data_IF_540182533313
#
_entry.id   IF_540182533313
#
_cell.length_a   1.000
_cell.length_b   1.000
_cell.length_c   1.000
_cell.angle_alpha   90.00
_cell.angle_beta   90.00
_cell.angle_gamma   90.00
#
_symmetry.space_group_name_H-M   'P 1'
#
loop_
_entity.id
_entity.type
_entity.pdbx_description
1 polymer ?
#
# COMPACT_ATOMS: atom_id res chain seq x y z
N UNK A 1 41.57 -32.76 -50.08
CA UNK A 1 41.33 -31.52 -49.39
C UNK A 1 39.77 -31.99 -48.45
N UNK A 2 40.23 -31.80 -47.32
CA UNK A 2 39.39 -32.11 -46.29
C UNK A 2 39.66 -30.97 -45.13
N UNK A 3 38.83 -30.27 -45.08
CA UNK A 3 38.74 -29.17 -44.64
C UNK A 3 37.40 -29.40 -43.56
N UNK A 4 37.63 -29.59 -42.12
CA UNK A 4 36.82 -29.82 -40.99
C UNK A 4 36.48 -28.54 -40.56
N UNK A 5 34.85 -28.10 -41.15
CA UNK A 5 34.97 -27.40 -40.41
C UNK A 5 34.55 -26.88 -38.96
N UNK A 6 35.09 -26.09 -38.13
CA UNK A 6 35.03 -25.73 -36.51
C UNK A 6 33.28 -25.52 -36.39
N UNK A 7 33.07 -26.00 -35.49
CA UNK A 7 31.36 -25.97 -34.46
C UNK A 7 32.10 -24.58 -34.05
N UNK A 8 31.80 -23.15 -34.15
CA UNK A 8 32.22 -22.20 -33.38
C UNK A 8 31.04 -22.20 -32.48
N UNK A 9 31.53 -22.69 -31.34
CA UNK A 9 30.93 -22.71 -29.95
C UNK A 9 30.58 -20.80 -29.73
N UNK A 10 29.71 -20.28 -29.98
CA UNK A 10 29.44 -18.78 -29.74
C UNK A 10 28.90 -19.09 -28.29
N UNK A 11 29.76 -19.11 -27.33
CA UNK A 11 29.45 -18.89 -26.08
C UNK A 11 28.06 -17.57 -25.72
N UNK A 12 27.02 -18.17 -25.15
CA UNK A 12 26.03 -17.31 -24.52
C UNK A 12 26.59 -16.50 -24.08
N UNK A 13 26.44 -15.07 -24.42
CA UNK A 13 27.07 -13.48 -24.21
C UNK A 13 25.59 -13.82 -23.00
N UNK A 14 26.04 -13.04 -21.65
CA UNK A 14 25.27 -13.63 -20.76
C UNK A 14 24.60 -12.25 -20.83
N UNK A 15 23.41 -11.76 -21.44
CA UNK A 15 22.47 -10.43 -21.04
C UNK A 15 22.64 -10.26 -19.80
N UNK A 16 22.81 -8.91 -19.51
CA UNK A 16 23.13 -8.63 -18.49
C UNK A 16 21.69 -8.55 -17.64
N UNK A 17 21.41 -8.84 -16.34
CA UNK A 17 19.60 -9.06 -15.85
C UNK A 17 18.96 -7.86 -16.04
N UNK A 18 17.88 -8.32 -16.67
CA UNK A 18 17.35 -6.93 -17.17
C UNK A 18 16.64 -6.24 -15.47
N UNK A 19 16.55 -6.56 -14.79
CA UNK A 19 16.97 -6.26 -13.47
C UNK A 19 17.96 -5.86 -12.63
N UNK A 20 18.20 -5.16 -11.96
CA UNK A 20 18.85 -4.65 -10.72
C UNK A 20 19.00 -4.27 -9.40
N UNK A 21 19.34 -5.01 -8.11
CA UNK A 21 18.99 -4.44 -7.20
C UNK A 21 20.04 -3.11 -7.05
N UNK A 22 19.15 -2.02 -6.22
CA UNK A 22 20.67 -0.86 -6.57
C UNK A 22 21.66 -1.35 -5.28
N UNK A 23 20.53 -1.27 -3.56
CA UNK A 23 21.26 -1.64 -2.23
C UNK A 23 21.08 -2.86 -1.98
N UNK A 24 21.96 -3.96 -1.69
CA UNK A 24 22.11 -5.25 -0.76
C UNK A 24 21.85 -4.54 0.54
N UNK A 25 20.73 -5.44 1.23
CA UNK A 25 20.31 -5.06 2.77
C UNK A 25 20.57 -6.66 3.25
N UNK A 26 21.15 -6.43 4.48
CA UNK A 26 20.90 -8.08 5.39
C UNK A 26 19.61 -8.08 6.11
N UNK A 27 18.88 -8.30 5.28
CA UNK A 27 17.22 -8.87 5.63
C UNK A 27 17.18 -9.38 6.74
N UNK A 28 17.85 -10.74 7.24
CA UNK A 28 17.75 -11.73 8.02
C UNK A 28 17.91 -11.02 9.20
N UNK A 29 19.41 -9.94 9.14
CA UNK A 29 19.94 -9.51 10.57
C UNK A 29 18.76 -8.68 11.11
N UNK A 30 17.97 -7.53 10.06
CA UNK A 30 17.29 -6.55 10.48
C UNK A 30 15.37 -7.08 10.61
N UNK A 31 15.27 -8.61 9.69
CA UNK A 31 13.88 -9.00 10.14
C UNK A 31 12.85 -8.24 9.88
N UNK A 32 12.55 -7.14 8.98
CA UNK A 32 11.80 -6.32 8.11
C UNK A 32 10.05 -7.13 7.82
N UNK A 33 9.03 -6.39 8.96
CA UNK A 33 7.98 -7.00 8.47
C UNK A 33 7.26 -5.88 8.29
N UNK A 34 6.41 -5.72 7.00
CA UNK A 34 6.21 -4.45 6.41
C UNK A 34 4.32 -5.50 6.35
N UNK A 35 3.48 -4.45 6.64
CA UNK A 35 2.27 -4.72 6.54
C UNK A 35 1.61 -4.16 5.38
N UNK A 36 1.47 -4.59 4.27
CA UNK A 36 -0.03 -3.75 3.39
C UNK A 36 -1.13 -3.81 3.39
N UNK A 37 -2.17 -3.04 3.64
CA UNK A 37 -3.58 -3.26 3.75
C UNK A 37 -4.01 -2.51 2.52
N UNK A 38 -5.28 -3.13 1.96
CA UNK A 38 -5.82 -2.59 1.17
C UNK A 38 -7.19 -2.28 1.52
N UNK A 39 -7.72 -1.42 0.32
CA UNK A 39 -9.19 -0.78 0.36
C UNK A 39 -9.77 0.66 1.53
N UNK A 40 -8.53 0.98 1.89
CA UNK A 40 -9.19 1.51 3.23
C UNK A 40 -9.63 2.87 3.25
N UNK A 41 -11.24 3.62 3.41
CA UNK A 41 -11.59 4.59 2.78
C UNK A 41 -12.46 4.56 1.32
N UNK A 42 -12.56 3.48 0.87
CA UNK A 42 -13.38 2.92 0.00
C UNK A 42 -14.72 2.40 0.05
N UNK A 43 -15.57 2.90 -0.13
CA UNK A 43 -17.04 3.20 -0.48
C UNK A 43 -17.74 1.65 -1.15
N UNK A 44 -16.88 0.64 -1.25
CA UNK A 44 -17.18 -0.06 -2.86
C UNK A 44 -18.29 -0.90 -2.50
N UNK A 45 -18.71 -1.51 -1.34
CA UNK A 45 -19.11 -3.03 -0.91
C UNK A 45 -20.37 -2.95 -0.73
N UNK A 46 -21.05 -1.92 0.45
CA UNK A 46 -22.41 -2.17 0.99
C UNK A 46 -21.98 -1.22 2.70
N UNK A 47 -22.80 0.22 2.31
CA UNK A 47 -22.91 0.70 3.54
C UNK A 47 -23.40 -0.05 4.74
N UNK A 48 -24.33 -0.61 4.69
CA UNK A 48 -25.42 -1.45 5.89
C UNK A 48 -25.84 -2.71 5.46
N UNK A 49 -26.36 -3.15 6.39
CA UNK A 49 -26.58 -4.63 6.72
C UNK A 49 -28.39 -4.81 5.68
N UNK A 50 -29.24 -3.41 5.58
CA UNK A 50 -29.96 -3.19 4.85
C UNK A 50 -29.76 -3.08 3.45
N UNK A 51 -29.09 -2.85 3.07
CA UNK A 51 -27.79 -2.72 1.57
C UNK A 51 -27.62 -4.38 1.74
N UNK A 52 -26.86 -4.76 2.50
CA UNK A 52 -26.73 -6.25 2.25
C UNK A 52 -27.69 -7.42 1.77
N UNK A 53 -28.68 -6.82 2.68
CA UNK A 53 -30.14 -8.04 2.56
C UNK A 53 -30.90 -7.83 1.51
N UNK A 54 -30.45 -6.46 0.87
CA UNK A 54 -31.09 -6.33 -0.66
C UNK A 54 -30.44 -6.69 -1.99
N UNK A 55 -29.46 -6.77 -1.59
CA UNK A 55 -28.19 -7.19 -2.72
C UNK A 55 -27.73 -8.27 -2.95
N UNK A 56 -27.85 -8.99 -1.60
CA UNK A 56 -27.29 -10.57 -1.38
C UNK A 56 -27.81 -11.49 -2.37
N UNK A 57 -29.47 -11.87 -2.58
CA UNK A 57 -29.87 -12.32 -3.18
C UNK A 57 -29.51 -11.85 -5.41
N UNK A 58 -29.47 -10.74 -5.05
CA UNK A 58 -28.91 -10.57 -6.89
C UNK A 58 -27.55 -11.00 -6.81
N UNK A 59 -26.59 -10.68 -6.29
CA UNK A 59 -25.42 -11.56 -5.91
C UNK A 59 -25.53 -13.04 -6.57
N UNK A 60 -26.34 -13.71 -5.60
CA UNK A 60 -26.26 -15.24 -5.33
C UNK A 60 -26.98 -15.74 -6.81
N UNK A 61 -27.79 -14.78 -7.63
CA UNK A 61 -28.67 -14.88 -8.66
C UNK A 61 -27.92 -14.47 -10.21
N UNK A 62 -26.87 -13.79 -10.13
CA UNK A 62 -26.55 -13.16 -11.36
C UNK A 62 -24.80 -13.04 -10.97
N UNK A 63 -24.22 -13.58 -9.95
CA UNK A 63 -22.53 -13.62 -9.84
C UNK A 63 -22.30 -15.22 -10.08
N UNK A 64 -21.21 -15.30 -10.92
CA UNK A 64 -20.35 -16.80 -11.40
C UNK A 64 -20.11 -17.54 -9.71
N UNK A 65 -19.52 -16.45 -8.95
CA UNK A 65 -18.86 -16.95 -7.67
C UNK A 65 -19.31 -15.82 -6.97
N UNK A 66 -20.64 -16.38 -5.99
CA UNK A 66 -21.42 -15.35 -5.45
C UNK A 66 -20.43 -15.54 -3.64
N UNK A 67 -20.15 -14.51 -3.24
CA UNK A 67 -19.37 -14.28 -1.84
C UNK A 67 -20.29 -13.36 -1.29
N UNK A 68 -20.62 -13.86 0.02
CA UNK A 68 -21.19 -13.01 1.58
C UNK A 68 -21.05 -11.59 1.57
N UNK A 69 -22.01 -10.86 1.23
CA UNK A 69 -21.45 -9.44 1.67
C UNK A 69 -21.61 -8.57 2.70
N UNK A 70 -20.40 -8.67 3.48
CA UNK A 70 -20.20 -8.37 4.41
C UNK A 70 -18.93 -6.62 4.83
N UNK A 71 -18.37 -6.67 3.44
CA UNK A 71 -17.39 -5.34 3.76
C UNK A 71 -17.82 -4.25 3.72
N UNK A 72 -17.59 -3.73 4.45
CA UNK A 72 -18.14 -2.11 4.78
C UNK A 72 -16.85 -0.75 4.79
N UNK A 73 -16.81 0.13 4.97
CA UNK A 73 -16.36 0.95 4.82
C UNK A 73 -16.17 1.34 6.74
N UNK A 74 -14.80 1.57 7.38
CA UNK A 74 -14.62 1.64 8.63
C UNK A 74 -15.30 2.92 9.27
N UNK A 75 -15.60 3.04 10.65
CA UNK A 75 -15.66 3.88 11.43
C UNK A 75 -14.35 4.86 12.07
N UNK A 76 -14.60 5.52 12.85
CA UNK A 76 -13.31 6.04 14.15
C UNK A 76 -13.43 5.09 14.84
N UNK A 77 -14.23 4.28 15.70
CA UNK A 77 -14.33 3.36 16.34
C UNK A 77 -13.45 2.30 15.90
N UNK A 78 -13.77 1.95 14.97
CA UNK A 78 -13.13 0.82 13.78
C UNK A 78 -11.47 0.68 14.12
N UNK A 79 -10.92 2.01 13.40
CA UNK A 79 -10.43 2.49 13.70
C UNK A 79 -8.75 2.80 14.93
N UNK A 80 -9.90 3.63 15.40
CA UNK A 80 -9.26 3.02 17.35
C UNK A 80 -8.84 1.56 18.00
N UNK A 81 -9.56 0.97 17.26
CA UNK A 81 -9.87 -0.32 17.66
C UNK A 81 -8.32 -0.92 16.90
N UNK A 82 -8.26 -1.02 16.01
CA UNK A 82 -6.98 -1.14 14.67
C UNK A 82 -5.60 -0.35 15.93
N UNK A 83 -5.66 1.10 15.55
CA UNK A 83 -4.48 1.91 16.27
C UNK A 83 -4.21 1.12 17.75
N UNK A 84 -4.77 0.59 18.69
CA UNK A 84 -4.47 0.39 19.89
C UNK A 84 -3.98 -0.54 20.14
N UNK A 85 -4.67 -2.02 18.82
CA UNK A 85 -3.91 -2.96 18.10
C UNK A 85 -2.70 -3.05 18.10
N UNK A 86 -2.70 -1.93 17.09
CA UNK A 86 -1.21 -2.07 16.78
C UNK A 86 -0.47 -1.22 17.31
N UNK A 87 -0.45 -0.69 18.17
CA UNK A 87 -0.10 0.08 19.17
C UNK A 87 0.45 -0.58 20.54
N UNK A 88 -0.17 -1.93 20.61
CA UNK A 88 0.29 -2.77 21.67
C UNK A 88 1.54 -3.47 21.47
N UNK A 89 2.12 -3.76 20.23
CA UNK A 89 3.36 -4.37 19.69
C UNK A 89 4.29 -3.30 19.19
N UNK A 90 5.38 -3.35 19.39
CA UNK A 90 6.88 -2.40 18.90
C UNK A 90 7.46 -3.54 18.77
N UNK A 91 8.23 -3.11 17.97
CA UNK A 91 9.31 -3.24 17.06
C UNK A 91 11.08 -3.71 17.86
N UNK A 92 12.07 -4.45 17.51
CA UNK A 92 13.29 -4.41 18.79
C UNK A 92 13.73 -3.41 18.48
N UNK A 93 13.57 -2.07 17.54
CA UNK A 93 13.56 -0.72 17.86
C UNK A 93 12.97 -0.15 18.96
N UNK A 94 11.76 -0.14 19.26
CA UNK A 94 10.75 0.30 19.92
C UNK A 94 9.63 0.85 19.38
N UNK A 95 9.99 0.60 17.82
CA UNK A 95 8.46 1.54 17.25
C UNK A 95 7.67 0.52 17.21
N UNK A 96 5.94 1.10 16.98
CA UNK A 96 5.28 0.50 17.00
C UNK A 96 5.12 0.10 16.04
N UNK A 97 3.70 -1.52 15.64
CA UNK A 97 3.53 -2.05 14.53
C UNK A 97 3.13 -0.61 13.97
N UNK A 98 2.71 -1.22 12.55
CA UNK A 98 2.58 -0.27 11.29
C UNK A 98 1.80 -0.79 10.53
N UNK A 99 0.26 -0.27 9.71
CA UNK A 99 0.10 -0.58 8.41
C UNK A 99 0.20 0.53 7.53
N UNK A 100 0.72 -0.35 6.30
CA UNK A 100 0.91 0.82 5.09
C UNK A 100 -0.36 0.60 4.22
N UNK A 101 -1.51 1.32 4.73
CA UNK A 101 -2.98 1.63 4.22
C UNK A 101 -3.45 2.31 2.83
N UNK A 102 -3.27 1.17 2.04
CA UNK A 102 -3.71 2.04 0.88
C UNK A 102 -5.03 2.01 0.62
N UNK A 103 -5.57 3.68 0.03
CA UNK A 103 -6.91 4.18 0.10
C UNK A 103 -6.63 4.80 -1.17
N UNK A 104 -8.19 4.38 -1.92
CA UNK A 104 -8.91 5.00 -3.15
C UNK A 104 -9.01 6.23 -2.86
N UNK A 105 -8.48 7.25 -3.50
CA UNK A 105 -9.00 8.68 -3.38
C UNK A 105 -10.46 9.59 -3.75
N UNK A 106 -11.19 8.90 -3.86
CA UNK A 106 -12.59 9.11 -4.01
C UNK A 106 -13.81 8.37 -4.18
N UNK A 107 -14.76 8.66 -3.73
CA UNK A 107 -16.01 7.47 -4.10
C UNK A 107 -16.86 8.01 -5.10
N UNK A 108 -17.58 7.61 -5.67
CA UNK A 108 -18.71 8.10 -6.53
C UNK A 108 -20.17 8.85 -6.18
N UNK A 109 -20.13 10.05 -6.17
CA UNK A 109 -21.23 11.12 -6.24
C UNK A 109 -22.49 10.39 -6.86
N UNK A 110 -23.19 9.55 -6.38
CA UNK A 110 -24.61 8.96 -7.01
C UNK A 110 -25.10 10.06 -7.43
N UNK A 111 -25.74 11.00 -6.40
CA UNK A 111 -26.84 11.85 -6.86
C UNK A 111 -26.81 12.82 -7.61
N UNK A 112 -25.42 13.15 -8.04
CA UNK A 112 -24.61 13.55 -9.07
C UNK A 112 -24.83 12.93 -10.51
N UNK A 113 -24.00 11.85 -10.30
CA UNK A 113 -24.16 10.55 -11.42
C UNK A 113 -25.45 10.62 -11.75
N UNK A 114 -26.70 10.08 -11.00
CA UNK A 114 -27.76 9.95 -11.50
C UNK A 114 -28.64 11.02 -11.80
N UNK A 115 -28.41 12.47 -11.60
CA UNK A 115 -28.97 13.34 -12.21
C UNK A 115 -28.48 14.15 -13.81
N UNK A 116 -27.27 13.14 -13.44
CA UNK A 116 -26.49 13.90 -15.42
C UNK A 116 -26.98 12.25 -16.12
N UNK A 117 -28.10 11.39 -15.91
CA UNK A 117 -28.48 10.29 -16.60
C UNK A 117 -27.57 9.75 -16.69
N UNK A 118 -26.51 9.36 -15.43
CA UNK A 118 -25.22 8.30 -15.82
C UNK A 118 -24.34 8.49 -17.09
N UNK A 119 -24.07 9.99 -17.95
CA UNK A 119 -23.33 10.07 -18.70
C UNK A 119 -22.07 10.48 -18.43
N UNK A 120 -21.77 11.15 -16.98
CA UNK A 120 -20.20 11.84 -16.71
C UNK A 120 -20.08 11.13 -15.34
N UNK A 121 -19.28 10.78 -14.72
CA UNK A 121 -18.53 10.57 -14.09
C UNK A 121 -18.39 11.85 -12.81
N UNK A 122 -18.94 11.50 -11.72
CA UNK A 122 -19.04 12.04 -10.86
C UNK A 122 -18.34 11.52 -8.86
N UNK A 123 -17.69 12.56 -8.45
CA UNK A 123 -16.86 11.69 -7.56
C UNK A 123 -16.65 12.94 -6.57
N UNK A 124 -16.48 11.96 -4.93
CA UNK A 124 -16.38 13.17 -3.61
C UNK A 124 -14.57 12.67 -3.32
N UNK A 125 -13.72 13.40 -3.19
CA UNK A 125 -12.50 13.46 -2.75
C UNK A 125 -12.57 12.93 -1.56
N UNK A 126 -11.80 11.80 -1.32
CA UNK A 126 -11.31 11.23 0.49
C UNK A 126 -11.30 12.78 1.50
N UNK A 127 -10.57 13.39 0.85
CA UNK A 127 -10.25 14.56 1.92
C UNK A 127 -11.96 15.36 2.31
N UNK A 128 -12.96 15.36 1.30
CA UNK A 128 -13.84 16.34 1.37
C UNK A 128 -15.26 15.56 1.93
N UNK A 129 -15.12 13.96 1.89
CA UNK A 129 -16.05 13.28 2.93
C UNK A 129 -16.11 12.12 1.99
N UNK A 130 -17.74 11.61 1.98
CA UNK A 130 -18.30 9.96 2.15
C UNK A 130 -19.52 10.11 1.03
N UNK A 131 -20.48 9.55 0.12
CA UNK A 131 -21.94 9.74 0.34
C UNK A 131 -22.64 9.30 1.42
N UNK A 132 -23.94 9.78 1.11
CA UNK A 132 -24.69 9.94 2.69
C UNK A 132 -24.83 8.58 3.18
N UNK A 133 -25.36 8.14 2.79
CA UNK A 133 -25.31 6.67 3.04
C UNK A 133 -23.71 5.44 3.94
N UNK A 134 -23.36 6.76 3.81
CA UNK A 134 -21.70 5.91 3.97
C UNK A 134 -21.26 6.64 5.39
N UNK A 135 -21.88 7.73 5.91
CA UNK A 135 -21.15 8.99 6.68
C UNK A 135 -21.00 8.35 8.24
N UNK A 136 -19.68 8.19 8.69
CA UNK A 136 -19.20 7.42 9.87
C UNK A 136 -18.69 8.29 10.74
N UNK A 137 -19.21 9.46 11.07
CA UNK A 137 -17.92 10.43 12.01
C UNK A 137 -17.18 11.13 11.29
N UNK A 138 -16.06 11.63 11.80
CA UNK A 138 -15.44 12.18 11.23
C UNK A 138 -13.94 11.30 10.71
N UNK A 139 -13.64 10.46 9.91
CA UNK A 139 -12.91 9.64 9.07
C UNK A 139 -11.38 10.55 9.25
N UNK A 140 -11.60 11.75 7.95
CA UNK A 140 -10.48 12.38 7.96
C UNK A 140 -9.40 12.67 8.84
N UNK A 141 -10.11 13.06 10.27
CA UNK A 141 -9.33 13.61 11.65
C UNK A 141 -8.87 11.84 11.88
N UNK A 142 -9.73 10.75 11.92
CA UNK A 142 -9.61 9.47 12.19
C UNK A 142 -8.15 9.10 11.91
N UNK A 143 -7.80 9.20 10.37
CA UNK A 143 -6.83 8.49 9.51
C UNK A 143 -5.56 9.57 9.75
N UNK A 144 -5.54 10.80 10.21
CA UNK A 144 -4.55 11.83 10.55
C UNK A 144 -3.99 10.83 11.95
N UNK A 145 -4.94 10.70 12.86
CA UNK A 145 -4.56 10.94 14.16
C UNK A 145 -3.85 8.88 14.16
N UNK A 146 -4.46 8.05 13.12
CA UNK A 146 -3.33 7.02 12.98
C UNK A 146 -1.88 7.38 12.30
N UNK A 147 -1.91 8.07 11.06
CA UNK A 147 -0.65 8.36 11.00
C UNK A 147 0.51 9.62 12.12
N UNK A 148 -0.56 9.92 12.71
CA UNK A 148 0.56 11.11 13.76
C UNK A 148 1.07 10.23 15.07
N UNK A 149 0.06 9.03 15.10
CA UNK A 149 0.49 7.92 15.62
C UNK A 149 1.38 7.20 15.55
N UNK A 150 1.87 7.07 14.22
CA UNK A 150 2.90 6.07 13.44
C UNK A 150 2.46 4.55 13.21
N UNK A 151 1.29 4.42 13.51
CA UNK A 151 0.63 2.84 12.84
C UNK A 151 -0.32 2.88 12.32
N UNK A 152 -0.49 4.15 11.42
CA UNK A 152 -1.27 4.06 9.82
C UNK A 152 -0.44 4.55 8.77
N UNK A 153 -0.25 4.35 8.35
CA UNK A 153 0.71 5.25 7.08
C UNK A 153 -0.29 5.08 5.67
N UNK A 154 -1.17 6.01 5.15
CA UNK A 154 -1.66 5.86 4.21
C UNK A 154 -1.41 6.12 3.16
N UNK A 155 -0.94 5.48 1.86
CA UNK A 155 -0.70 5.33 0.38
C UNK A 155 -1.89 5.53 -0.81
N UNK A 156 -1.44 5.61 -1.80
CA UNK A 156 -2.15 5.35 -2.73
C UNK A 156 -2.54 4.40 -3.55
N UNK A 157 -4.04 3.80 -3.75
CA UNK A 157 -4.76 2.97 -4.53
C UNK A 157 -5.86 3.38 -5.05
N UNK A 158 -5.43 4.52 -6.12
CA UNK A 158 -5.50 5.04 -7.35
C UNK A 158 -6.82 5.67 -7.03
N UNK A 159 -7.69 6.05 -7.81
CA UNK A 159 -9.05 7.11 -7.36
C UNK A 159 -10.07 6.13 -7.16
N UNK A 160 -10.26 4.72 -8.09
CA UNK A 160 -11.14 3.87 -7.61
C UNK A 160 -10.87 2.72 -7.62
N UNK A 161 -11.13 1.28 -6.91
CA UNK A 161 -10.53 0.25 -7.18
C UNK A 161 -11.24 -0.74 -7.40
N UNK A 162 -11.32 -1.68 -8.83
CA UNK A 162 -11.64 -2.26 -9.45
C UNK A 162 -12.87 -1.88 -10.31
N UNK A 163 -13.36 -0.64 -10.07
CA UNK A 163 -14.63 -0.22 -10.67
C UNK A 163 -13.72 0.95 -11.60
N UNK A 164 -13.88 1.10 -13.01
CA UNK A 164 -13.42 1.96 -13.72
C UNK A 164 -14.67 2.63 -14.03
N UNK A 165 -14.68 4.18 -13.93
CA UNK A 165 -15.69 4.92 -14.42
C UNK A 165 -16.30 4.85 -15.97
N UNK A 166 -15.69 4.79 -16.86
CA UNK A 166 -16.12 4.47 -18.04
C UNK A 166 -17.11 3.48 -18.27
N UNK A 167 -16.33 2.25 -18.04
CA UNK A 167 -17.38 0.82 -18.30
C UNK A 167 -18.24 0.38 -17.31
N UNK A 168 -18.43 1.41 -15.88
CA UNK A 168 -19.04 1.53 -15.12
C UNK A 168 -20.47 2.04 -15.28
N UNK A 169 -20.30 3.30 -16.14
CA UNK A 169 -21.91 4.47 -16.39
C UNK A 169 -21.95 3.80 -17.91
N UNK A 170 -20.97 2.86 -18.81
CA UNK A 170 -21.54 1.83 -19.69
C UNK A 170 -22.45 0.83 -19.00
N UNK A 171 -22.14 -0.13 -17.50
CA UNK A 171 -23.02 -0.84 -17.89
C UNK A 171 -24.00 -0.33 -17.11
N UNK A 172 -24.35 1.06 -16.19
CA UNK A 172 -25.78 1.77 -15.93
C UNK A 172 -26.70 1.81 -17.24
N UNK A 173 -26.05 2.44 -18.24
CA UNK A 173 -26.72 2.93 -19.10
C UNK A 173 -27.73 1.52 -19.66
N UNK A 174 -27.04 0.17 -19.97
CA UNK A 174 -26.68 -0.86 -20.59
C UNK A 174 -28.01 -1.65 -20.37
N UNK A 175 -28.33 -2.48 -21.02
CA UNK A 175 -29.47 -3.72 -20.64
C UNK A 175 -29.02 -5.21 -20.32
N UNK A 176 -29.99 -6.24 -19.98
CA UNK A 176 -29.66 -7.31 -19.38
C UNK A 176 -28.72 -7.40 -17.51
N UNK A 177 -29.24 -9.01 -17.10
CA UNK A 177 -29.07 -8.80 -15.94
C UNK A 177 -27.49 -8.24 -15.00
N UNK A 178 -26.66 -8.18 -15.80
CA UNK A 178 -25.78 -7.46 -14.98
C UNK A 178 -25.89 -5.86 -15.12
N UNK A 179 -26.40 -5.06 -15.94
CA UNK A 179 -27.35 -3.72 -15.95
C UNK A 179 -27.81 -3.69 -15.05
N UNK A 180 -28.91 -4.49 -14.65
CA UNK A 180 -29.59 -4.73 -13.59
C UNK A 180 -29.44 -4.95 -12.15
N UNK A 181 -28.23 -5.22 -11.80
CA UNK A 181 -27.27 -5.78 -11.14
C UNK A 181 -26.90 -4.17 -10.65
N UNK A 182 -25.95 -3.79 -12.01
CA UNK A 182 -25.47 -2.23 -12.02
C UNK A 182 -26.50 -1.54 -11.10
N UNK A 183 -27.70 -0.93 -11.39
CA UNK A 183 -28.73 -0.14 -10.82
C UNK A 183 -29.11 -0.45 -9.85
N UNK A 184 -29.55 -1.38 -9.49
CA UNK A 184 -29.78 -2.47 -7.94
C UNK A 184 -28.93 -1.60 -6.96
N UNK A 185 -27.92 -2.22 -7.18
CA UNK A 185 -26.34 -2.13 -6.45
C UNK A 185 -26.40 -0.54 -6.07
N UNK A 186 -26.09 0.47 -7.36
CA UNK A 186 -26.23 1.98 -7.36
C UNK A 186 -27.41 2.54 -6.88
N UNK A 187 -28.35 2.06 -6.43
CA UNK A 187 -29.78 2.51 -5.56
C UNK A 187 -29.59 2.27 -4.13
N UNK A 188 -28.66 1.15 -3.99
CA UNK A 188 -27.98 1.21 -2.54
C UNK A 188 -26.65 1.81 -1.82
N UNK A 189 -26.50 2.71 -2.87
CA UNK A 189 -25.09 3.60 -2.94
C UNK A 189 -23.71 2.87 -3.31
N UNK A 190 -24.27 1.20 -3.64
CA UNK A 190 -23.13 0.53 -4.07
C UNK A 190 -22.36 0.45 -5.52
N UNK A 191 -21.06 0.69 -5.60
CA UNK A 191 -20.92 0.23 -6.67
C UNK A 191 -19.67 -0.63 -7.09
N UNK A 192 -19.56 -1.56 -6.12
CA UNK A 192 -18.57 -2.88 -6.35
C UNK A 192 -19.61 -3.62 -7.76
N UNK A 193 -19.52 -4.24 -8.57
CA UNK A 193 -19.99 -5.08 -9.39
C UNK A 193 -19.91 -6.23 -9.63
N UNK A 194 -18.97 -7.18 -8.39
CA UNK A 194 -18.51 -8.56 -8.24
C UNK A 194 -17.60 -9.12 -9.70
N UNK A 195 -17.60 -8.48 -10.11
CA UNK A 195 -16.16 -8.72 -11.39
C UNK A 195 -15.60 -7.44 -11.35
N UNK A 196 -14.64 -7.18 -12.36
CA UNK A 196 -13.55 -7.02 -12.55
C UNK A 196 -13.74 -5.63 -13.83
N UNK A 197 -13.92 -4.36 -13.08
CA UNK A 197 -14.01 -3.40 -13.90
C UNK A 197 -12.55 -2.16 -14.21
N UNK A 198 -11.88 -2.72 -14.94
CA UNK A 198 -10.50 -1.92 -14.78
C UNK A 198 -10.50 -0.35 -14.98
N UNK A 199 -9.76 0.20 -13.58
CA UNK A 199 -9.63 1.42 -13.09
C UNK A 199 -9.90 2.56 -14.59
N UNK A 200 -8.54 2.68 -15.39
CA UNK A 200 -8.23 3.12 -16.39
C UNK A 200 -8.62 2.74 -17.91
N UNK A 201 -9.73 2.15 -18.25
CA UNK A 201 -10.05 1.13 -19.26
C UNK A 201 -10.65 2.41 -20.14
N UNK A 202 -10.46 2.19 -21.29
CA UNK A 202 -11.01 3.26 -22.30
C UNK A 202 -9.98 4.78 -21.94
N UNK A 203 -9.49 4.93 -21.07
CA UNK A 203 -8.72 6.30 -20.70
C UNK A 203 -7.38 6.51 -21.79
N UNK A 204 -7.05 7.13 -22.05
CA UNK A 204 -5.39 7.83 -23.01
C UNK A 204 -4.51 8.28 -21.89
N UNK A 205 -3.34 8.49 -22.15
CA UNK A 205 -2.29 8.37 -21.20
C UNK A 205 -2.95 10.36 -20.74
N UNK A 206 -3.41 10.74 -21.38
CA UNK A 206 -3.30 12.30 -20.50
C UNK A 206 -4.60 12.51 -20.00
N UNK A 207 -5.26 11.61 -20.29
CA UNK A 207 -6.60 11.86 -19.27
C UNK A 207 -6.63 10.52 -17.59
N UNK A 208 -5.56 9.41 -18.19
CA UNK A 208 -5.25 8.80 -16.91
C UNK A 208 -4.04 9.46 -16.04
N UNK A 209 -3.09 10.43 -16.57
CA UNK A 209 -2.45 11.79 -15.92
C UNK A 209 -2.99 12.82 -15.01
N UNK A 210 -4.05 13.23 -16.15
CA UNK A 210 -5.28 13.91 -14.91
C UNK A 210 -5.90 13.49 -13.95
N UNK A 211 -6.18 11.98 -14.38
CA UNK A 211 -6.96 10.87 -13.42
C UNK A 211 -6.08 11.09 -12.11
N UNK A 212 -5.30 10.58 -12.17
CA UNK A 212 -4.03 10.19 -11.05
C UNK A 212 -3.66 11.72 -10.35
N UNK A 213 -3.22 12.28 -11.16
CA UNK A 213 -3.04 13.96 -10.90
C UNK A 213 -4.23 14.65 -9.46
N UNK A 214 -5.23 14.59 -9.90
CA UNK A 214 -6.11 14.79 -9.21
C UNK A 214 -6.57 13.69 -7.95
N UNK A 215 -6.07 12.21 -7.95
CA UNK A 215 -5.93 11.48 -6.75
C UNK A 215 -4.85 11.70 -6.13
N UNK A 216 -3.48 12.38 -6.80
CA UNK A 216 -2.50 12.86 -5.99
C UNK A 216 -2.43 14.02 -4.73
N UNK A 217 -3.15 15.11 -5.65
CA UNK A 217 -3.58 16.39 -5.15
C UNK A 217 -4.87 16.23 -3.47
N UNK A 218 -5.46 15.20 -4.15
CA UNK A 218 -6.46 14.54 -2.97
C UNK A 218 -5.72 13.78 -1.71
N UNK A 219 -4.96 13.47 -2.42
CA UNK A 219 -3.92 12.60 -0.86
C UNK A 219 -3.32 13.55 -0.43
N UNK A 220 -2.60 14.11 -1.25
CA UNK A 220 -1.92 15.84 -0.51
C UNK A 220 -2.46 17.04 0.38
N UNK A 221 -4.15 16.86 0.42
CA UNK A 221 -4.87 17.54 0.69
C UNK A 221 -5.30 16.96 2.07
N UNK A 222 -5.40 15.57 2.03
CA UNK A 222 -5.91 14.87 2.95
C UNK A 222 -4.59 14.22 4.09
N UNK A 223 -3.65 14.38 3.59
CA UNK A 223 -2.14 13.80 4.55
C UNK A 223 -1.22 14.99 4.60
N UNK A 224 -1.33 15.76 3.32
CA UNK A 224 -0.11 16.87 4.06
C UNK A 224 1.38 17.02 3.27
N UNK A 225 1.22 15.44 2.75
CA UNK A 225 2.53 14.75 1.84
C UNK A 225 2.29 14.13 0.84
N UNK A 226 3.05 14.18 -0.54
CA UNK A 226 2.85 13.15 -1.28
C UNK A 226 3.12 11.39 -1.38
N UNK A 227 2.00 10.76 -1.76
CA UNK A 227 2.23 9.23 -1.79
C UNK A 227 3.45 8.71 -2.14
N UNK A 228 4.48 7.87 -1.18
CA UNK A 228 5.57 7.30 -1.84
C UNK A 228 5.32 6.02 -2.70
N UNK A 229 3.89 5.25 -2.00
CA UNK A 229 4.09 3.72 -2.45
C UNK A 229 2.74 3.84 -3.58
N UNK A 230 2.29 2.91 -4.24
CA UNK A 230 1.27 2.97 -5.38
C UNK A 230 0.75 1.35 -5.35
N UNK A 231 -0.16 0.92 -5.24
CA UNK A 231 -0.61 -0.35 -5.74
C UNK A 231 -2.28 -0.40 -6.11
N UNK A 232 -2.55 -1.08 -7.38
CA UNK A 232 -3.35 -1.42 -7.98
C UNK A 232 -2.97 -2.79 -9.21
N UNK A 233 -4.31 -3.42 -9.28
CA UNK A 233 -3.99 -4.63 -10.34
C UNK A 233 -4.46 -4.02 -11.28
N UNK A 234 -4.67 -2.81 -11.71
CA UNK A 234 -5.19 -2.03 -12.90
C UNK A 234 -4.51 -1.42 -13.31
N UNK A 235 -3.47 -0.95 -13.07
CA UNK A 235 -1.89 -0.27 -13.88
C UNK A 235 -1.35 -0.65 -15.18
N UNK A 236 -1.25 -0.11 -15.82
CA UNK A 236 -0.68 -0.60 -17.25
C UNK A 236 0.50 0.36 -16.80
N UNK A 237 1.84 -0.59 -17.98
CA UNK A 237 3.18 0.72 -17.82
C UNK A 237 2.92 2.06 -18.14
N UNK A 238 2.18 2.71 -18.78
CA UNK A 238 2.43 3.88 -18.53
C UNK A 238 1.58 4.54 -17.29
N UNK A 239 1.32 3.78 -16.63
CA UNK A 239 0.47 4.25 -15.03
C UNK A 239 1.28 4.43 -13.81
N UNK A 240 2.25 3.32 -14.53
CA UNK A 240 3.74 3.40 -13.10
C UNK A 240 4.61 4.47 -13.48
N UNK A 241 4.12 4.93 -15.18
CA UNK A 241 4.95 6.19 -15.27
C UNK A 241 4.84 7.29 -14.82
N UNK A 242 3.40 7.44 -14.99
CA UNK A 242 2.62 8.62 -14.46
C UNK A 242 2.54 8.94 -13.70
N UNK A 243 2.39 7.77 -12.13
CA UNK A 243 2.80 7.79 -10.69
C UNK A 243 4.49 8.03 -10.36
N UNK A 244 5.35 7.62 -10.74
CA UNK A 244 6.36 8.58 -11.03
C UNK A 244 6.63 9.74 -11.41
N UNK A 245 5.65 10.15 -12.55
CA UNK A 245 6.37 11.70 -12.35
C UNK A 245 5.80 12.29 -11.88
N UNK A 246 4.31 12.02 -10.92
CA UNK A 246 3.81 12.46 -9.55
C UNK A 246 3.87 12.37 -8.45
N UNK A 247 5.20 11.57 -8.70
CA UNK A 247 6.40 11.63 -7.11
C UNK A 247 6.17 10.00 -6.09
N UNK A 248 5.44 9.21 -6.55
CA UNK A 248 5.08 8.00 -6.27
C UNK A 248 6.64 7.28 -6.82
N UNK A 249 7.34 6.47 -5.68
CA UNK A 249 8.55 5.85 -5.90
C UNK A 249 8.66 4.30 -5.72
N UNK A 250 7.47 3.93 -5.42
CA UNK A 250 7.46 2.26 -5.44
C UNK A 250 6.04 1.86 -5.85
N UNK A 251 6.33 0.81 -6.43
CA UNK A 251 5.20 -0.07 -6.86
C UNK A 251 4.84 -1.72 -6.34
N UNK A 252 3.81 -1.66 -5.64
CA UNK A 252 3.90 -2.93 -4.39
C UNK A 252 3.16 -4.12 -5.59
N UNK A 253 2.94 -4.06 -6.52
CA UNK A 253 2.39 -5.46 -7.07
C UNK A 253 2.90 -5.32 -8.72
N UNK A 254 3.95 -5.90 -8.51
CA UNK A 254 4.33 -6.28 -9.87
C UNK A 254 4.39 -8.08 -9.89
N UNK A 255 4.46 -8.56 -8.98
CA UNK A 255 3.98 -10.16 -8.86
C UNK A 255 3.56 -10.22 -7.33
N UNK A 256 3.06 -11.74 -6.97
CA UNK A 256 2.88 -11.85 -5.90
C UNK A 256 3.62 -13.53 -5.37
N UNK A 257 4.11 -13.51 -4.10
CA UNK A 257 4.34 -14.92 -4.24
C UNK A 257 3.83 -14.90 -2.43
N UNK A 258 2.94 -16.08 -3.29
CA UNK A 258 1.77 -16.68 -2.04
C UNK A 258 2.60 -17.53 -1.11
N UNK A 259 1.75 -17.74 0.29
CA UNK A 259 2.63 -19.05 1.23
C UNK A 259 3.19 -20.22 0.85
N UNK A 260 2.22 -20.83 -0.60
CA UNK A 260 3.15 -22.05 -0.68
C UNK A 260 4.33 -21.71 -1.50
N UNK A 261 4.43 -20.47 -1.57
CA UNK A 261 6.09 -19.79 -2.50
C UNK A 261 6.17 -19.79 -4.10
N UNK A 262 4.65 -19.94 -4.16
CA UNK A 262 4.25 -20.01 -5.70
C UNK A 262 4.23 -18.47 -6.12
N UNK A 263 4.91 -18.30 -7.41
CA UNK A 263 4.63 -16.39 -7.82
C UNK A 263 3.49 -16.51 -8.94
N UNK A 264 2.71 -15.36 -8.57
CA UNK A 264 1.41 -15.54 -9.23
C UNK A 264 1.06 -14.21 -9.41
N UNK A 265 1.07 -14.50 -11.04
CA UNK A 265 0.20 -12.94 -11.83
C UNK A 265 -0.84 -13.62 -12.06
N UNK A 266 -1.98 -12.26 -12.33
CA UNK A 266 -2.91 -12.11 -13.42
C UNK A 266 -3.30 -12.40 -14.36
N UNK A 267 -2.55 -13.24 -14.99
CA UNK A 267 -3.08 -13.62 -16.10
C UNK A 267 -4.01 -13.69 -17.29
N UNK A 268 -5.19 -13.15 -16.26
CA UNK A 268 -6.95 -13.03 -16.44
C UNK A 268 -6.42 -11.32 -17.00
N UNK A 269 -5.45 -10.38 -16.86
CA UNK A 269 -5.77 -8.96 -17.05
C UNK A 269 -4.40 -8.89 -17.82
N UNK A 270 -4.91 -8.79 -19.25
CA UNK A 270 -4.11 -8.29 -20.19
C UNK A 270 -3.50 -7.36 -20.12
N UNK A 271 -3.77 -6.30 -19.59
CA UNK A 271 -3.67 -4.32 -19.29
C UNK A 271 -2.32 -4.72 -18.38
N UNK A 272 -2.18 -5.37 -17.12
CA UNK A 272 -1.53 -5.35 -15.88
C UNK A 272 0.09 -5.36 -17.01
N UNK A 273 0.95 -4.50 -15.92
CA UNK A 273 2.25 -4.38 -16.02
C UNK A 273 2.62 -5.32 -14.50
N UNK A 274 2.14 -6.53 -14.41
CA UNK A 274 2.27 -7.46 -14.05
C UNK A 274 3.67 -8.47 -14.77
N UNK A 275 4.77 -8.77 -13.79
CA UNK A 275 5.96 -9.22 -14.69
C UNK A 275 6.50 -10.57 -13.24
N UNK A 276 6.32 -11.71 -13.35
CA UNK A 276 6.63 -12.50 -12.57
C UNK A 276 8.42 -12.77 -12.10
N UNK A 277 9.02 -12.26 -13.58
CA UNK A 277 10.59 -12.46 -13.50
C UNK A 277 11.36 -11.39 -12.41
N UNK A 278 10.02 -10.52 -12.18
CA UNK A 278 10.88 -8.83 -11.73
C UNK A 278 11.20 -9.33 -10.33
N UNK A 279 12.37 -8.82 -9.51
CA UNK A 279 12.22 -9.73 -8.38
C UNK A 279 12.21 -8.61 -7.21
N UNK A 280 11.51 -9.05 -6.10
CA UNK A 280 11.53 -7.81 -5.06
C UNK A 280 12.61 -6.83 -4.85
N UNK A 281 12.57 -5.69 -4.36
CA UNK A 281 13.50 -4.40 -4.87
C UNK A 281 14.04 -3.98 -5.87
N UNK A 282 13.75 -4.42 -7.17
CA UNK A 282 14.34 -4.34 -8.59
C UNK A 282 13.88 -2.94 -8.62
N UNK A 283 14.91 -1.73 -9.18
CA UNK A 283 14.75 -1.01 -9.67
C UNK A 283 14.61 -0.43 -10.81
N UNK A 284 13.64 0.46 -11.52
CA UNK A 284 13.41 0.95 -12.75
C UNK A 284 14.68 2.24 -13.00
N UNK A 285 15.48 2.11 -13.78
CA UNK A 285 16.14 3.25 -13.73
C UNK A 285 15.69 4.55 -14.62
N UNK A 286 14.60 3.71 -14.98
CA UNK A 286 14.01 5.31 -16.25
C UNK A 286 13.09 6.24 -14.97
N UNK A 287 11.98 5.54 -14.96
CA UNK A 287 11.53 6.12 -13.32
C UNK A 287 11.89 6.47 -12.09
N UNK A 288 13.18 5.79 -11.91
CA UNK A 288 13.52 5.79 -10.18
C UNK A 288 12.96 4.98 -9.58
N UNK A 289 12.13 4.11 -9.81
CA UNK A 289 11.34 3.36 -8.89
C UNK A 289 11.23 1.81 -8.54
N UNK A 290 11.13 1.73 -7.32
CA UNK A 290 11.29 0.29 -6.57
C UNK A 290 9.76 -0.37 -6.94
N UNK A 291 10.32 -1.69 -7.36
CA UNK A 291 8.99 -2.41 -7.27
C UNK A 291 9.20 -3.56 -6.09
N UNK A 292 8.24 -3.59 -5.46
CA UNK A 292 7.94 -4.90 -4.14
C UNK A 292 6.98 -5.93 -4.59
N UNK A 293 7.48 -7.00 -4.33
CA UNK A 293 6.05 -7.83 -4.04
C UNK A 293 5.55 -8.67 -2.86
N UNK A 294 4.58 -8.22 -2.55
CA UNK A 294 3.89 -9.28 -1.10
C UNK A 294 4.34 -10.86 -1.37
N UNK A 295 5.18 -11.21 -0.64
CA UNK A 295 5.89 -12.01 -0.25
C UNK A 295 5.35 -13.44 0.49
N UNK A 296 4.11 -12.48 1.91
CA UNK A 296 3.23 -13.46 2.66
C UNK A 296 2.02 -12.87 2.48
N UNK A 297 1.39 -13.88 2.97
CA UNK A 297 -0.47 -13.77 2.89
C UNK A 297 -1.59 -14.09 4.00
N UNK A 298 -1.95 -13.04 4.20
CA UNK A 298 -2.85 -12.74 5.89
C UNK A 298 -3.77 -12.83 5.92
N UNK A 299 -5.18 -13.13 4.91
CA UNK A 299 -6.31 -13.05 4.59
C UNK A 299 -7.00 -13.94 6.23
N UNK A 300 -6.97 -13.64 7.08
CA UNK A 300 -6.88 -14.51 8.18
C UNK A 300 -8.36 -14.68 8.85
N UNK A 301 -9.31 -14.19 8.18
CA UNK A 301 -10.56 -14.30 8.51
C UNK A 301 -11.05 -14.47 7.56
N UNK A 302 -10.53 -15.05 6.04
CA UNK A 302 -11.12 -15.93 5.23
C UNK A 302 -10.72 -17.42 5.24
N UNK A 303 -9.67 -17.91 6.16
CA UNK A 303 -9.51 -19.42 6.49
C UNK A 303 -8.19 -19.81 7.17
N UNK A 304 -8.42 -20.76 7.69
CA UNK A 304 -6.70 -21.32 8.41
C UNK A 304 -5.50 -21.13 7.92
N UNK A 305 -5.69 -21.48 6.66
CA UNK A 305 -4.15 -21.31 5.96
C UNK A 305 -3.41 -19.91 5.30
N UNK A 306 -4.06 -19.00 6.23
CA UNK A 306 -3.62 -18.00 6.46
C UNK A 306 -3.48 -17.13 7.71
N UNK A 307 -4.13 -17.75 8.59
CA UNK A 307 -3.63 -17.68 10.23
C UNK A 307 -1.99 -17.06 10.81
N UNK A 308 -2.56 -16.64 11.70
CA UNK A 308 -1.02 -16.15 11.92
C UNK A 308 -0.26 -17.41 12.30
N UNK A 309 -0.47 -18.47 12.92
CA UNK A 309 0.28 -20.18 12.87
C UNK A 309 0.82 -20.52 11.55
N UNK A 310 -0.18 -19.93 10.57
CA UNK A 310 0.27 -20.20 9.50
C UNK A 310 1.24 -19.58 8.52
N UNK A 311 0.94 -17.99 9.00
CA UNK A 311 1.59 -17.11 7.86
C UNK A 311 3.17 -16.42 8.63
N UNK A 312 3.14 -16.73 10.03
CA UNK A 312 4.88 -16.63 10.55
C UNK A 312 5.69 -17.74 10.31
N UNK A 313 6.08 -18.61 9.90
CA UNK A 313 6.90 -19.30 9.49
C UNK A 313 7.45 -18.99 8.08
N UNK A 314 6.48 -18.55 7.39
CA UNK A 314 6.43 -17.78 5.74
C UNK A 314 6.98 -16.57 6.02
N UNK A 315 6.74 -15.93 7.03
CA UNK A 315 7.68 -14.52 7.33
C UNK A 315 9.41 -15.35 7.30
N UNK A 316 9.14 -15.93 7.97
CA UNK A 316 10.93 -16.13 8.44
C UNK A 316 11.72 -16.92 7.41
N UNK A 317 10.70 -17.87 6.80
CA UNK A 317 11.42 -18.18 5.62
C UNK A 317 11.55 -16.96 4.67
N UNK A 318 11.21 -15.81 4.57
CA UNK A 318 11.46 -14.66 3.64
C UNK A 318 12.82 -14.08 4.08
N UNK A 319 13.26 -14.26 5.53
CA UNK A 319 14.03 -13.08 6.22
C UNK A 319 15.43 -14.18 5.51
N UNK A 320 15.30 -15.71 5.73
CA UNK A 320 16.43 -16.62 5.84
C UNK A 320 16.49 -16.81 4.31
N UNK A 321 15.68 -16.18 3.10
CA UNK A 321 16.03 -16.21 1.69
C UNK A 321 16.94 -14.86 1.28
N UNK A 322 16.91 -13.83 2.31
CA UNK A 322 17.11 -12.65 1.97
C UNK A 322 16.44 -11.68 1.71
N UNK A 323 14.82 -11.61 1.68
CA UNK A 323 13.99 -10.79 1.57
C UNK A 323 13.41 -10.08 2.70
N UNK A 324 12.72 -8.89 2.59
CA UNK A 324 11.97 -8.65 3.47
C UNK A 324 10.82 -9.67 3.17
N UNK A 325 9.76 -9.30 4.68
CA UNK A 325 8.49 -9.96 4.54
C UNK A 325 7.45 -9.09 4.45
N UNK A 326 6.81 -8.76 3.08
CA UNK A 326 6.05 -8.14 2.78
C UNK A 326 4.34 -8.70 2.86
N UNK A 327 3.72 -8.64 3.98
CA UNK A 327 2.66 -9.13 4.56
C UNK A 327 1.37 -8.16 3.93
N UNK A 328 0.44 -9.24 3.00
CA UNK A 328 -0.35 -8.53 2.49
C UNK A 328 -1.81 -8.98 3.04
N UNK A 329 -2.72 -7.86 3.55
CA UNK A 329 -3.68 -8.25 4.02
C UNK A 329 -4.82 -7.32 3.81
N UNK A 330 -6.27 -7.12 3.96
CA UNK A 330 -7.37 -6.21 3.18
C UNK A 330 -8.22 -5.34 4.91
N UNK A 331 -8.52 -4.50 4.33
CA UNK A 331 -9.41 -4.02 5.59
C UNK A 331 -10.42 -5.00 6.04
N UNK A 332 -11.15 -5.21 5.27
CA UNK A 332 -12.31 -6.38 5.49
C UNK A 332 -12.07 -7.60 6.25
N UNK A 333 -10.66 -7.75 6.82
CA UNK A 333 -10.59 -8.91 7.91
C UNK A 333 -11.08 -7.87 9.07
N UNK A 334 -10.37 -6.73 9.40
CA UNK A 334 -10.95 -5.26 10.56
C UNK A 334 -12.67 -5.34 10.57
N UNK A 335 -13.35 -4.27 9.39
CA UNK A 335 -13.80 -3.99 9.55
C UNK A 335 -14.84 -4.70 8.96
N UNK A 336 -15.76 -5.07 8.82
CA UNK A 336 -16.98 -5.88 8.33
C UNK A 336 -18.34 -5.70 9.09
N UNK A 337 -19.39 -6.14 8.41
CA UNK A 337 -21.01 -6.27 9.08
C UNK A 337 -21.17 -7.54 9.57
N UNK A 338 -20.23 -8.80 9.02
CA UNK A 338 -19.70 -9.65 10.09
C UNK A 338 -18.94 -10.12 11.13
N UNK A 339 -19.59 -9.76 12.11
CA UNK A 339 -19.02 -9.19 13.56
C UNK A 339 -18.00 -10.29 14.26
N UNK A 340 -18.15 -11.48 13.83
CA UNK A 340 -17.21 -12.52 14.17
C UNK A 340 -16.08 -13.09 12.92
N UNK A 341 -16.59 -12.13 11.81
CA UNK A 341 -15.29 -12.23 10.70
C UNK A 341 -14.34 -10.96 11.59
N UNK A 342 -14.79 -9.93 11.35
CA UNK A 342 -14.19 -8.99 12.50
C UNK A 342 -13.01 -9.16 13.95
N UNK A 343 -13.80 -9.99 14.29
CA UNK A 343 -13.05 -10.40 15.69
C UNK A 343 -12.35 -11.31 15.41
N UNK A 344 -12.50 -12.52 14.70
CA UNK A 344 -11.21 -13.29 13.94
C UNK A 344 -10.28 -12.64 13.67
N UNK A 345 -10.23 -11.36 12.62
CA UNK A 345 -9.53 -10.85 11.96
C UNK A 345 -8.28 -10.33 13.45
N UNK A 346 -8.82 -9.42 14.23
CA UNK A 346 -8.23 -9.04 15.61
C UNK A 346 -7.41 -9.70 16.19
N UNK A 347 -8.28 -11.05 16.55
CA UNK A 347 -7.81 -12.49 17.21
C UNK A 347 -6.37 -12.44 16.38
N UNK A 348 -6.12 -13.29 15.05
CA UNK A 348 -5.31 -13.44 14.77
C UNK A 348 -4.44 -12.14 13.99
N UNK A 349 -4.46 -11.12 14.00
CA UNK A 349 -3.64 -9.73 13.71
C UNK A 349 -3.01 -9.67 15.56
N UNK A 350 -3.73 -9.91 16.47
CA UNK A 350 -2.76 -9.91 17.87
C UNK A 350 -1.59 -11.25 17.95
N UNK A 351 -2.49 -11.86 17.49
CA UNK A 351 -1.19 -13.62 18.11
C UNK A 351 -0.41 -13.16 16.86
N UNK A 352 -0.51 -12.90 15.79
CA UNK A 352 1.10 -12.57 14.64
C UNK A 352 2.05 -11.46 14.91
N UNK A 353 1.39 -10.37 15.71
CA UNK A 353 2.17 -9.51 16.31
C UNK A 353 2.78 -9.54 17.49
N UNK A 354 2.15 -10.47 18.46
CA UNK A 354 3.00 -10.55 19.58
C UNK A 354 4.10 -11.92 19.15
N UNK A 355 3.54 -12.92 18.00
CA UNK A 355 4.72 -13.74 17.53
C UNK A 355 6.22 -12.47 16.83
N UNK A 356 5.83 -11.96 16.39
CA UNK A 356 6.69 -10.70 15.81
C UNK A 356 7.60 -10.05 16.36
N UNK A 357 7.16 -9.57 17.65
CA UNK A 357 7.24 -8.57 18.76
C UNK A 357 8.49 -9.51 19.32
N UNK A 358 7.96 -10.91 19.47
CA UNK A 358 8.82 -11.95 20.55
C UNK A 358 9.97 -12.50 20.11
N UNK A 359 10.04 -12.43 18.66
CA UNK A 359 11.16 -13.09 17.99
C UNK A 359 11.65 -11.72 17.62
N UNK A 360 11.88 -10.46 18.02
CA UNK A 360 12.85 -9.32 17.54
C UNK A 360 12.19 -8.70 16.01
N UNK A 361 11.51 -8.68 15.66
CA UNK A 361 10.99 -8.16 13.79
C UNK A 361 11.03 -6.72 14.06
N UNK A 362 11.48 -6.57 13.07
CA UNK A 362 11.22 -4.55 12.85
C UNK A 362 9.98 -4.34 12.01
N UNK A 363 8.76 -3.23 12.29
CA UNK A 363 7.79 -2.73 11.45
C UNK A 363 8.43 -1.77 11.00
N UNK A 364 8.23 -2.14 9.58
CA UNK A 364 8.43 -0.78 8.39
C UNK A 364 7.15 -0.92 7.39
N UNK A 365 7.01 0.63 7.15
CA UNK A 365 6.16 0.73 6.17
C UNK A 365 6.65 0.48 4.61
N UNK A 366 5.99 0.18 3.54
CA UNK A 366 6.60 -0.36 2.57
C UNK A 366 7.42 0.57 1.75
N UNK A 367 7.14 2.38 2.33
CA UNK A 367 8.25 3.05 1.83
C UNK A 367 9.42 3.23 2.56
N UNK A 368 9.90 2.88 3.17
CA UNK A 368 11.00 2.43 4.03
C UNK A 368 11.57 1.22 3.54
N UNK A 369 11.34 0.42 3.41
CA UNK A 369 11.81 -1.02 2.36
C UNK A 369 12.41 -0.36 1.09
N UNK A 370 11.09 0.67 0.29
CA UNK A 370 11.63 0.88 -0.56
C UNK A 370 12.71 1.63 -1.07
N UNK A 371 12.80 2.79 -0.15
CA UNK A 371 14.13 3.45 -0.05
C UNK A 371 15.64 2.74 0.77
N UNK A 372 15.26 1.76 1.22
CA UNK A 372 16.54 0.93 1.56
C UNK A 372 16.79 0.41 0.47
N UNK A 373 15.93 -0.63 -0.56
CA UNK A 373 15.96 -1.08 -1.66
C UNK A 373 17.06 0.27 -2.73
N UNK A 374 16.44 1.74 -2.44
CA UNK A 374 16.39 2.59 -3.71
C UNK A 374 17.76 3.26 -2.99
N UNK A 375 18.38 3.45 -2.25
CA UNK A 375 19.17 4.37 -1.76
C UNK A 375 20.50 4.04 -0.37
N UNK A 376 19.99 2.64 0.15
CA UNK A 376 20.46 2.54 1.45
C UNK A 376 19.96 2.56 2.60
N UNK A 377 19.35 3.94 2.47
CA UNK A 377 18.58 4.63 3.86
C UNK A 377 17.17 4.88 3.30
N UNK A 378 16.10 4.62 4.92
CA UNK A 378 15.03 5.16 4.86
C UNK A 378 14.90 6.31 5.86
N UNK A 379 14.06 7.39 5.78
CA UNK A 379 13.70 8.49 6.77
C UNK A 379 12.15 8.48 7.13
N UNK A 380 11.66 7.51 7.78
CA UNK A 380 10.10 7.45 8.29
C UNK A 380 9.87 8.91 9.41
N UNK A 381 9.01 9.76 9.38
CA UNK A 381 8.09 10.65 10.15
C UNK A 381 7.22 10.80 10.50
N UNK A 382 6.52 10.61 12.17
CA UNK A 382 5.58 9.95 12.57
C UNK A 382 5.43 11.08 14.11
N UNK A 383 4.24 11.70 14.27
CA UNK A 383 4.19 12.22 15.77
C UNK A 383 5.35 13.44 16.14
N UNK A 384 6.14 13.84 14.95
CA UNK A 384 7.58 14.39 15.48
C UNK A 384 8.30 13.69 15.57
N UNK A 385 8.72 12.25 16.05
CA UNK A 385 9.57 11.27 15.63
C UNK A 385 10.42 11.67 14.20
N UNK A 386 11.54 10.79 14.08
CA UNK A 386 12.21 11.09 12.83
C UNK A 386 13.14 10.25 12.98
N UNK A 387 13.13 8.72 12.41
CA UNK A 387 13.60 7.39 12.54
C UNK A 387 14.27 7.22 11.20
N UNK A 388 15.68 7.54 10.80
CA UNK A 388 16.45 7.43 10.21
C UNK A 388 17.12 5.64 10.21
N UNK A 389 16.55 5.08 8.88
CA UNK A 389 17.27 3.44 8.74
C UNK A 389 18.54 3.47 8.13
N UNK A 390 20.05 3.31 8.51
CA UNK A 390 21.09 3.02 7.26
C UNK A 390 21.13 1.50 7.54
N UNK A 391 20.80 0.50 5.98
CA UNK A 391 20.79 -0.66 6.43
C UNK A 391 22.05 -1.53 5.50
N UNK A 392 21.95 -0.15 4.50
CA UNK A 392 23.02 -1.22 3.29
C UNK A 392 24.98 -0.29 4.04
N UNK A 393 25.48 -1.28 3.88
CA UNK A 393 26.60 -0.91 3.79
C UNK A 393 27.27 0.23 3.03
N UNK A 394 27.18 -0.21 1.55
CA UNK A 394 26.95 0.88 0.74
C UNK A 394 26.44 1.81 0.32
N UNK A 395 25.14 1.96 1.32
CA UNK A 395 24.34 3.12 1.36
C UNK A 395 24.75 4.79 0.98
N UNK A 396 23.86 5.44 -0.26
CA UNK A 396 24.21 6.56 -0.38
C UNK A 396 24.63 7.68 0.88
N UNK A 397 25.33 8.90 0.44
CA UNK A 397 25.65 9.71 1.74
C UNK A 397 24.18 10.34 1.86
N UNK A 398 23.98 10.22 3.29
CA UNK A 398 22.24 10.84 4.25
C UNK A 398 22.70 11.79 4.32
N UNK A 399 22.45 12.76 3.24
CA UNK A 399 21.85 14.08 2.76
C UNK A 399 20.25 14.70 3.52
N UNK A 400 20.29 15.55 4.59
CA UNK A 400 19.50 15.97 4.99
C UNK A 400 19.06 17.73 5.43
N UNK A 401 17.95 18.13 4.91
CA UNK A 401 17.76 19.82 5.53
C UNK A 401 18.62 19.92 6.69
N UNK A 402 19.09 21.19 6.76
CA UNK A 402 19.76 21.95 7.80
C UNK A 402 19.13 22.05 9.39
N UNK A 403 18.10 21.74 9.44
CA UNK A 403 17.50 21.68 10.76
C UNK A 403 17.32 20.16 11.36
N UNK A 404 17.93 19.51 10.48
CA UNK A 404 18.83 18.51 11.14
C UNK A 404 20.35 18.55 12.18
N UNK A 405 20.45 18.64 13.36
CA UNK A 405 21.69 18.83 14.02
C UNK A 405 22.28 17.58 14.26
N UNK A 406 22.06 16.60 13.99
CA UNK A 406 22.82 14.96 14.59
C UNK A 406 21.73 14.17 14.04
N UNK A 407 22.32 12.80 14.91
CA UNK A 407 21.53 11.25 15.06
C UNK A 407 21.87 10.65 16.38
N UNK A 408 20.56 10.17 17.05
CA UNK A 408 21.41 8.84 18.15
C UNK A 408 21.04 7.63 17.25
N UNK A 409 21.83 6.97 18.02
CA UNK A 409 21.69 5.66 17.41
C UNK A 409 20.84 5.01 18.73
N UNK A 410 19.60 4.00 17.90
CA UNK A 410 18.30 3.14 18.75
C UNK A 410 19.20 2.18 20.35
N UNK A 411 19.72 1.80 19.64
CA UNK A 411 20.11 0.30 20.39
C UNK A 411 21.65 0.83 21.85
N UNK A 412 21.74 1.89 21.96
CA UNK A 412 23.23 2.11 22.43
C UNK A 412 23.22 4.23 22.87
N UNK A 413 22.22 4.71 22.35
CA UNK A 413 22.22 6.25 22.55
C UNK A 413 23.28 7.35 22.08
N UNK A 414 24.38 6.11 21.73
CA UNK A 414 25.54 7.07 20.42
C UNK A 414 25.02 8.20 19.60
N UNK A 415 25.85 9.21 20.29
CA UNK A 415 25.38 10.60 19.13
C UNK A 415 26.64 10.62 18.34
N UNK A 416 25.61 10.99 16.91
CA UNK A 416 26.08 11.48 15.64
C UNK A 416 26.02 12.85 14.85
N UNK A 417 27.01 13.82 15.75
CA UNK A 417 26.65 15.21 14.75
C UNK A 417 26.78 15.24 13.41
N UNK A 418 25.80 16.15 13.11
CA UNK A 418 25.88 16.38 11.52
C UNK A 418 26.68 17.27 11.23
N UNK A 419 27.46 17.24 10.03
CA UNK A 419 28.41 17.72 8.69
C UNK A 419 27.68 18.65 8.24
N UNK A 420 27.81 20.08 8.37
CA UNK A 420 27.58 20.82 7.36
C UNK A 420 28.26 20.50 5.93
N UNK A 421 27.30 20.79 4.72
CA UNK A 421 27.75 20.32 3.68
C UNK A 421 26.52 21.73 2.49
N UNK A 422 26.95 22.76 2.39
CA UNK A 422 26.54 23.66 1.59
C UNK A 422 25.12 23.50 2.33
N UNK A 423 24.11 23.70 1.60
CA UNK A 423 22.59 23.50 1.47
C UNK A 423 21.87 22.39 2.52
N UNK A 424 22.88 21.73 2.53
CA UNK A 424 22.31 20.61 3.37
C UNK A 424 23.51 20.23 4.58
N UNK A 425 23.00 19.35 5.38
CA UNK A 425 23.55 18.34 6.29
C UNK A 425 24.02 17.26 5.81
N UNK A 426 25.37 16.38 6.23
CA UNK A 426 25.56 14.90 6.05
C UNK A 426 25.67 14.28 7.23
N UNK A 427 25.07 13.21 7.58
CA UNK A 427 25.04 11.99 8.41
C UNK A 427 26.52 11.24 8.07
N UNK A 428 27.45 10.91 8.97
CA UNK A 428 28.13 9.98 8.75
C UNK A 428 27.75 8.70 9.73
N UNK A 429 27.21 7.47 9.63
CA UNK A 429 26.86 7.12 10.34
C UNK A 429 26.99 5.42 9.21
N UNK A 430 27.44 4.61 11.04
CA UNK A 430 27.54 2.78 10.67
C UNK A 430 25.71 2.26 10.08
N UNK A 431 25.89 1.29 9.93
CA UNK A 431 25.02 0.45 9.44
C UNK A 431 24.17 0.73 10.74
N UNK A 432 22.93 0.97 10.86
CA UNK A 432 21.86 0.57 12.00
C UNK A 432 20.57 1.57 12.06
N UNK A 433 19.77 1.85 13.21
CA UNK A 433 18.60 2.67 12.96
C UNK A 433 19.04 3.59 14.63
N UNK A 434 18.70 4.97 13.95
CA UNK A 434 18.83 5.99 14.45
C UNK A 434 17.74 7.15 14.57
N UNK A 435 17.09 7.98 15.75
CA UNK A 435 16.73 8.93 15.76
C UNK A 435 17.18 9.94 15.50
N UNK A 436 16.39 10.94 14.57
CA UNK A 436 17.26 12.31 14.02
C UNK A 436 17.06 13.60 15.25
N UNK A 437 17.76 14.13 15.58
CA UNK A 437 17.81 15.77 16.34
C UNK A 437 17.79 16.70 15.80
N UNK A 438 16.53 17.47 15.92
CA UNK A 438 16.82 18.68 15.30
C UNK A 438 17.47 19.96 16.12
N UNK A 439 17.67 20.90 15.66
CA UNK A 439 17.81 22.36 16.39
C UNK A 439 16.30 22.54 16.87
N UNK A 440 15.95 23.32 18.13
CA UNK A 440 15.33 23.78 18.68
C UNK A 440 14.92 24.52 17.78
N UNK A 441 14.05 24.69 17.18
CA UNK A 441 12.92 26.69 16.73
C UNK A 441 12.37 26.80 18.30
N UNK A 442 13.36 27.68 18.63
CA UNK A 442 12.88 28.56 19.00
C UNK A 442 11.17 28.67 18.66
N UNK A 443 10.40 28.55 19.51
CA UNK A 443 9.23 29.38 19.24
C UNK A 443 9.47 30.74 19.22
N UNK A 444 9.12 31.67 18.52
CA UNK A 444 9.03 33.03 18.60
C UNK A 444 7.60 33.02 18.92
N UNK A 445 7.25 33.10 19.86
CA UNK A 445 6.32 33.30 21.01
C UNK A 445 6.71 34.80 21.53
N UNK A 446 6.13 35.95 21.46
CA UNK A 446 6.59 37.39 21.76
C UNK A 446 7.40 37.91 20.72
N UNK A 447 6.39 39.04 19.66
CA UNK A 447 6.52 40.33 19.83
C UNK A 447 5.31 40.89 18.90
N UNK A 448 4.32 41.63 19.86
CA UNK A 448 3.47 42.46 19.71
C UNK A 448 2.84 42.38 18.72
#
# INVERSE_FOLDING_TARGET
MTGTMGVSTLASEYAEPRWSIRHEIDWERFAPVVFESDDWGGCEAVPDAEAASALQPLWDELLEHPRPIATTLESPADLTRLYETLSGFAGDDGIPAVFTAFMPMGNPDFATIAAGGFERFCDIGINEGVPPRWERGDLLAAWRDGAARGVFEPEYHGRLHHNGPRPWLALLRGEGPRAELARASFEHEVYCQGIHLPEFEAMDVREQYQWNLVGVQRFEAAFGRTPAAGITSDAFPETETIWALLGIRTVCLKSCRVNSGQIVVYTTKLWNNQDPDVPIGAHDPVNDVIYLTRNAFFECAGGKSQSAEAVLPVIRSRWAEGEPAVVSTHRANYVSLDAVRAETGFTELSALLQSLHDCGARFLTTAEVSDLYRQGWSLREFGGTKILRRWSPEAEPVRLPCSVTGATAIPDGREYPAMADGACVVLDLPAGDYRLTLAHQHSASALT
#
